data_IF_276291451035
#
_entry.id   IF_276291451035
#
_cell.length_a   1.000
_cell.length_b   1.000
_cell.length_c   1.000
_cell.angle_alpha   90.00
_cell.angle_beta   90.00
_cell.angle_gamma   90.00
#
_symmetry.space_group_name_H-M   'P 1'
#
loop_
_entity.id
_entity.type
_entity.pdbx_description
1 polymer ?
#
# COMPACT_ATOMS: atom_id res chain seq x y z
N UNK A 1 27.14 -24.34 1.32
CA UNK A 1 27.84 -23.27 2.01
C UNK A 1 27.56 -23.14 3.90
N UNK A 2 28.86 -22.77 4.61
CA UNK A 2 28.46 -23.13 5.70
C UNK A 2 27.56 -21.64 6.50
N UNK A 3 26.60 -22.09 7.45
CA UNK A 3 25.21 -21.49 7.92
C UNK A 3 26.16 -19.44 8.63
N UNK A 4 25.50 -18.75 7.56
CA UNK A 4 25.85 -17.76 7.44
C UNK A 4 25.06 -16.32 8.45
N UNK A 5 23.96 -16.65 8.88
CA UNK A 5 23.19 -16.11 9.82
C UNK A 5 22.49 -16.45 10.77
N UNK A 6 23.52 -16.18 12.04
CA UNK A 6 23.55 -16.57 13.50
C UNK A 6 21.88 -15.23 13.49
N UNK A 7 21.06 -15.88 14.89
CA UNK A 7 20.66 -14.94 16.05
C UNK A 7 21.30 -14.28 16.54
N UNK A 8 21.10 -12.90 16.80
CA UNK A 8 21.71 -11.83 17.49
C UNK A 8 23.26 -11.37 16.94
N UNK A 9 23.64 -12.27 15.79
CA UNK A 9 24.83 -11.86 15.20
C UNK A 9 24.94 -10.18 14.73
N UNK A 10 23.64 -9.18 14.76
CA UNK A 10 24.12 -8.00 14.27
C UNK A 10 23.22 -7.29 15.41
N UNK A 11 23.16 -5.93 15.74
CA UNK A 11 22.42 -5.34 16.50
C UNK A 11 21.89 -4.23 15.73
N UNK A 12 20.45 -4.04 15.54
CA UNK A 12 20.13 -3.08 14.50
C UNK A 12 19.87 -1.42 15.35
N UNK A 13 20.42 -0.53 14.91
CA UNK A 13 19.99 0.87 15.72
C UNK A 13 18.95 1.32 15.75
N UNK A 14 17.82 0.74 14.99
CA UNK A 14 15.94 0.40 15.69
C UNK A 14 15.61 -0.12 16.59
N UNK A 15 16.68 -0.95 16.99
CA UNK A 15 16.21 -1.88 18.30
C UNK A 15 15.32 -3.24 18.00
N UNK A 16 15.57 -3.36 16.12
CA UNK A 16 14.61 -4.38 15.69
C UNK A 16 15.08 -5.97 16.53
N UNK A 17 14.74 -6.86 17.08
CA UNK A 17 15.37 -7.99 17.28
C UNK A 17 15.82 -8.77 16.27
N UNK A 18 17.04 -9.14 15.84
CA UNK A 18 18.04 -9.67 14.97
C UNK A 18 17.88 -11.16 14.98
N UNK A 19 17.11 -12.05 14.89
CA UNK A 19 16.53 -12.98 14.37
C UNK A 19 17.04 -13.49 13.13
N UNK A 20 17.20 -14.80 12.77
CA UNK A 20 18.13 -15.47 11.64
C UNK A 20 16.73 -15.05 10.30
N UNK A 21 15.77 -15.09 10.52
CA UNK A 21 14.45 -15.09 9.84
C UNK A 21 14.43 -13.76 9.38
N UNK A 22 14.29 -12.46 10.33
CA UNK A 22 14.59 -11.12 9.59
C UNK A 22 15.70 -10.86 8.81
N UNK A 23 16.56 -11.10 9.63
CA UNK A 23 17.95 -10.61 8.93
C UNK A 23 17.91 -11.36 7.37
N UNK A 24 17.44 -12.79 7.17
CA UNK A 24 17.06 -13.38 5.77
C UNK A 24 16.25 -12.70 5.06
N UNK A 25 15.50 -11.95 5.63
CA UNK A 25 13.60 -11.36 4.98
C UNK A 25 14.51 -9.46 4.65
N UNK A 26 15.74 -9.32 5.46
CA UNK A 26 15.91 -8.12 5.28
C UNK A 26 17.31 -7.88 4.12
N UNK A 27 17.93 -9.10 3.91
CA UNK A 27 19.03 -9.50 2.93
C UNK A 27 18.29 -9.46 1.64
N UNK A 28 17.56 -10.36 1.80
CA UNK A 28 16.62 -10.63 0.32
C UNK A 28 16.08 -9.19 -0.46
N UNK A 29 15.06 -8.78 0.79
CA UNK A 29 14.88 -7.50 0.22
C UNK A 29 15.61 -6.46 0.03
N UNK A 30 17.50 -6.38 0.38
CA UNK A 30 17.99 -5.11 -0.40
C UNK A 30 18.48 -5.96 -1.72
N UNK A 31 18.70 -7.25 -1.67
CA UNK A 31 18.78 -7.56 -3.17
C UNK A 31 18.31 -7.27 -4.00
N UNK A 32 16.82 -7.67 -3.87
CA UNK A 32 15.99 -7.33 -4.92
C UNK A 32 15.66 -6.14 -4.87
N UNK A 33 15.71 -4.97 -3.75
CA UNK A 33 15.99 -3.53 -4.30
C UNK A 33 17.40 -3.52 -5.43
N UNK A 34 18.88 -3.85 -4.87
CA UNK A 34 19.91 -3.62 -5.78
C UNK A 34 19.35 -3.89 -7.04
N UNK A 35 18.75 -5.11 -7.79
CA UNK A 35 18.44 -6.16 -8.33
C UNK A 35 17.31 -4.93 -9.45
N UNK A 36 16.76 -4.19 -8.61
CA UNK A 36 15.76 -2.97 -9.73
C UNK A 36 15.48 -2.24 -8.95
N UNK A 37 16.48 -1.23 -8.89
CA UNK A 37 16.33 0.22 -8.05
C UNK A 37 15.14 1.13 -8.65
N UNK A 38 14.74 0.59 -9.63
CA UNK A 38 13.76 1.96 -9.75
C UNK A 38 12.45 1.28 -10.04
N UNK A 39 12.14 -0.04 -9.24
CA UNK A 39 11.11 -0.57 -8.85
C UNK A 39 9.79 0.23 -8.28
N UNK A 40 10.81 1.32 -7.30
CA UNK A 40 10.04 2.19 -6.60
C UNK A 40 9.35 3.44 -6.71
N UNK A 41 9.84 3.97 -8.07
CA UNK A 41 9.33 4.63 -9.33
C UNK A 41 8.17 5.10 -10.02
N UNK A 42 8.55 3.35 -10.49
CA UNK A 42 7.60 2.85 -11.43
C UNK A 42 6.33 2.48 -10.26
N UNK A 43 5.57 1.83 -9.28
CA UNK A 43 4.84 1.69 -8.24
C UNK A 43 4.42 2.97 -8.03
N UNK A 44 5.35 3.63 -7.71
CA UNK A 44 4.81 5.29 -6.83
C UNK A 44 3.69 6.28 -8.46
N UNK A 45 4.09 6.23 -9.52
CA UNK A 45 3.89 6.68 -10.98
C UNK A 45 2.41 5.91 -10.66
N UNK A 46 2.71 4.27 -10.99
CA UNK A 46 1.65 3.95 -10.60
C UNK A 46 0.11 3.85 -9.67
N UNK A 47 1.09 3.95 -8.69
CA UNK A 47 -0.46 3.92 -7.61
C UNK A 47 -0.97 5.61 -7.13
N UNK A 48 -0.01 6.55 -8.15
CA UNK A 48 -0.61 8.09 -7.88
C UNK A 48 -1.67 7.70 -9.12
N UNK A 49 -1.55 7.69 -9.97
CA UNK A 49 -2.59 7.15 -11.17
C UNK A 49 -3.57 6.63 -10.89
N UNK A 50 -3.30 5.06 -10.04
CA UNK A 50 -4.76 3.94 -9.44
C UNK A 50 -5.56 5.59 -7.77
N UNK A 51 -4.92 6.16 -7.65
CA UNK A 51 -5.42 7.04 -6.43
C UNK A 51 -6.60 8.05 -7.07
N UNK A 52 -5.64 8.79 -8.27
CA UNK A 52 -6.84 9.84 -8.86
C UNK A 52 -8.17 9.17 -9.47
N UNK A 53 -8.04 8.12 -10.18
CA UNK A 53 -9.22 7.13 -10.85
C UNK A 53 -10.01 7.01 -9.90
N UNK A 54 -9.38 5.97 -8.42
CA UNK A 54 -10.45 6.01 -7.30
C UNK A 54 -11.09 6.48 -6.77
N UNK A 55 -10.28 8.02 -6.48
CA UNK A 55 -11.23 9.16 -5.89
C UNK A 55 -12.04 9.71 -6.72
N UNK A 56 -12.49 9.71 -8.06
CA UNK A 56 -13.24 10.35 -9.03
C UNK A 56 -14.44 9.37 -8.88
N UNK A 57 -14.09 7.98 -8.97
CA UNK A 57 -15.21 6.64 -9.06
C UNK A 57 -16.26 6.83 -8.05
N UNK A 58 -15.47 6.86 -6.45
CA UNK A 58 -15.86 7.15 -5.49
C UNK A 58 -17.11 8.28 -5.23
N UNK A 59 -16.30 9.25 -5.69
CA UNK A 59 -17.39 10.58 -5.38
C UNK A 59 -18.68 10.36 -6.33
N UNK A 60 -18.32 10.28 -7.78
CA UNK A 60 -19.59 9.53 -8.51
C UNK A 60 -20.13 8.91 -8.17
N UNK A 61 -20.21 7.78 -7.22
CA UNK A 61 -21.02 6.84 -6.46
C UNK A 61 -21.58 7.69 -4.98
N UNK A 62 -20.99 8.66 -4.65
CA UNK A 62 -21.05 9.32 -3.37
C UNK A 62 -22.79 10.60 -3.96
N UNK A 63 -22.31 10.92 -5.19
CA UNK A 63 -23.09 11.81 -5.66
C UNK A 63 -24.67 11.22 -6.55
N UNK A 64 -24.76 9.98 -7.27
CA UNK A 64 -25.32 9.36 -7.33
C UNK A 64 -26.32 8.65 -6.64
N UNK A 65 -25.79 8.41 -5.36
CA UNK A 65 -26.79 8.28 -3.99
C UNK A 65 -27.42 9.06 -3.58
N UNK A 66 -26.82 10.02 -3.29
CA UNK A 66 -27.41 11.40 -2.71
C UNK A 66 -28.27 11.89 -3.72
N UNK A 67 -28.48 12.39 -5.01
CA UNK A 67 -29.23 12.26 -6.36
C UNK A 67 -30.02 11.26 -5.51
N UNK A 68 -30.24 10.01 -5.69
CA UNK A 68 -31.30 9.31 -5.60
C UNK A 68 -31.76 9.10 -4.15
N UNK A 69 -31.75 9.72 -3.13
CA UNK A 69 -31.88 9.94 -2.02
C UNK A 69 -32.82 11.69 -2.01
N UNK A 70 -32.57 12.60 -2.76
CA UNK A 70 -33.22 13.84 -2.68
C UNK A 70 -34.69 13.60 -3.69
N UNK A 71 -33.82 12.72 -5.29
CA UNK A 71 -35.35 12.15 -5.80
C UNK A 71 -36.47 11.77 -5.01
N UNK A 72 -36.01 10.63 -4.22
CA UNK A 72 -37.01 9.92 -3.40
C UNK A 72 -37.84 10.72 -2.27
N UNK A 73 -37.34 11.77 -1.99
CA UNK A 73 -37.67 12.43 -0.95
C UNK A 73 -38.59 13.53 -1.64
N UNK A 74 -38.33 13.72 -2.95
CA UNK A 74 -39.23 15.10 -4.04
C UNK A 74 -40.56 14.16 -3.84
N UNK A 75 -40.44 12.82 -4.41
CA UNK A 75 -41.60 12.38 -5.05
C UNK A 75 -42.49 12.02 -3.69
N UNK A 76 -41.78 11.45 -2.86
CA UNK A 76 -42.47 11.48 -0.83
C UNK A 76 -43.38 12.52 -0.46
N UNK A 77 -42.85 13.97 -1.11
CA UNK A 77 -43.99 15.14 -0.54
C UNK A 77 -44.43 15.62 -1.52
N UNK A 78 -44.72 15.20 -2.99
CA UNK A 78 -45.39 15.75 -3.40
C UNK A 78 -46.84 14.83 -3.80
N UNK A 79 -47.54 13.80 -3.14
CA UNK A 79 -48.51 13.16 -2.40
C UNK A 79 -48.87 13.84 -0.77
#
# INVERSE_FOLDING_TARGET
MPKMLNDGAVEYEDGTPATEAQMGKDVVTFLSWAAEPEMEERKLVVRADWQATRHVLIVMHMLVVMASYLAMFAWAYHL
#
